data_IF_332743310519
#
_entry.id   IF_332743310519
#
_cell.length_a   1.000
_cell.length_b   1.000
_cell.length_c   1.000
_cell.angle_alpha   90.00
_cell.angle_beta   90.00
_cell.angle_gamma   90.00
#
_symmetry.space_group_name_H-M   'P 1'
#
loop_
_entity.id
_entity.type
_entity.pdbx_description
1 polymer ?
#
# COMPACT_ATOMS: atom_id res chain seq x y z
N UNK A 1 -5.95 6.77 -11.28
CA UNK A 1 -6.11 8.27 -10.61
C UNK A 1 -4.53 8.68 -10.44
N UNK A 2 -4.72 10.18 -10.70
CA UNK A 2 -3.16 10.98 -10.80
C UNK A 2 -3.12 11.80 -9.85
N UNK A 3 -1.50 11.41 -9.35
CA UNK A 3 -1.09 12.35 -8.15
C UNK A 3 -0.04 12.42 -8.62
N UNK A 4 0.35 13.89 -8.08
CA UNK A 4 1.82 14.18 -7.91
C UNK A 4 2.66 14.06 -6.46
N UNK A 5 4.03 14.20 -6.35
CA UNK A 5 4.86 14.28 -5.38
C UNK A 5 4.66 15.17 -4.11
N UNK A 6 3.76 16.56 -4.75
CA UNK A 6 3.15 16.99 -3.70
C UNK A 6 2.57 16.88 -3.15
N UNK A 7 1.58 16.09 -3.77
CA UNK A 7 0.31 15.91 -3.05
C UNK A 7 0.35 14.79 -2.09
N UNK A 8 1.14 13.63 -2.38
CA UNK A 8 1.65 12.75 -1.41
C UNK A 8 2.71 13.45 -0.52
N UNK A 9 3.39 14.45 -0.19
CA UNK A 9 3.84 14.60 0.43
C UNK A 9 3.02 15.75 1.77
N UNK A 10 2.20 16.55 1.16
CA UNK A 10 0.70 17.20 1.56
C UNK A 10 0.18 16.53 2.66
N UNK A 11 -0.38 15.41 1.89
CA UNK A 11 -1.43 14.17 2.82
C UNK A 11 -0.40 13.49 3.41
N UNK A 12 0.62 13.53 3.66
CA UNK A 12 1.70 12.96 4.40
C UNK A 12 1.18 11.51 3.95
N UNK A 13 1.53 10.97 3.07
CA UNK A 13 1.64 9.59 2.61
C UNK A 13 2.62 8.29 2.85
N UNK A 14 3.67 9.46 2.80
CA UNK A 14 4.98 8.69 3.48
C UNK A 14 5.76 10.21 3.63
N UNK A 15 6.51 10.14 4.84
CA UNK A 15 7.39 11.22 5.38
C UNK A 15 8.12 10.89 5.84
N UNK A 16 9.47 11.49 6.31
CA UNK A 16 10.76 11.72 6.80
C UNK A 16 10.50 11.05 7.74
N UNK A 17 10.08 11.40 9.25
CA UNK A 17 9.82 10.33 10.25
C UNK A 17 8.63 9.66 9.97
N UNK A 18 8.70 8.66 9.85
CA UNK A 18 7.61 7.67 9.41
C UNK A 18 6.46 7.75 10.40
N UNK A 19 6.85 7.91 11.37
CA UNK A 19 5.23 7.73 12.76
C UNK A 19 4.35 8.37 12.12
N UNK A 20 4.79 9.55 11.41
CA UNK A 20 3.93 11.10 11.05
C UNK A 20 2.97 10.78 9.71
N UNK A 21 3.03 9.38 9.21
CA UNK A 21 2.87 8.74 7.63
C UNK A 21 1.59 8.03 7.66
N UNK A 22 1.08 8.12 6.33
CA UNK A 22 -0.51 7.37 6.69
C UNK A 22 0.36 5.89 6.33
N UNK A 23 1.18 6.19 5.55
CA UNK A 23 2.47 4.45 5.60
C UNK A 23 2.43 3.28 6.77
N UNK A 24 2.99 4.29 7.65
CA UNK A 24 3.62 3.93 9.08
C UNK A 24 1.98 3.09 10.06
N UNK A 25 0.96 4.13 9.89
CA UNK A 25 -0.38 3.38 10.50
C UNK A 25 -0.74 2.36 9.78
N UNK A 26 -0.43 2.04 8.31
CA UNK A 26 -1.10 1.07 7.37
C UNK A 26 -0.08 -0.26 7.92
N UNK A 27 1.10 0.08 8.58
CA UNK A 27 2.48 -1.08 8.29
C UNK A 27 2.01 -1.95 9.72
N UNK A 28 1.44 -2.93 9.29
CA UNK A 28 1.25 -4.23 10.19
C UNK A 28 2.11 -5.69 9.37
N UNK A 29 2.63 -5.07 8.47
CA UNK A 29 3.99 -6.30 7.85
C UNK A 29 4.81 -7.18 8.60
N UNK A 30 4.96 -8.14 8.34
CA UNK A 30 5.74 -9.29 9.12
C UNK A 30 7.04 -9.39 8.32
N UNK A 31 7.35 -9.04 7.09
CA UNK A 31 8.45 -9.26 6.61
C UNK A 31 8.91 -7.82 5.77
N UNK A 32 10.10 -8.12 5.23
CA UNK A 32 10.62 -6.89 4.81
C UNK A 32 10.07 -6.66 3.14
N UNK A 33 9.92 -7.73 2.70
CA UNK A 33 8.84 -7.31 1.30
C UNK A 33 7.94 -7.38 1.42
N UNK A 34 7.06 -7.45 2.82
CA UNK A 34 5.57 -7.32 2.37
C UNK A 34 5.43 -5.90 2.76
N UNK A 35 6.82 -5.33 3.84
CA UNK A 35 6.80 -3.69 4.06
C UNK A 35 7.09 -3.00 2.73
N UNK A 36 7.86 -3.06 1.58
CA UNK A 36 8.53 -2.50 0.52
C UNK A 36 6.86 -2.78 -0.67
N UNK A 37 6.13 -3.96 -0.61
CA UNK A 37 5.18 -4.30 -1.53
C UNK A 37 4.22 -3.38 -0.90
N UNK A 38 3.83 -3.18 0.52
CA UNK A 38 2.74 -1.79 1.06
C UNK A 38 3.29 -0.52 0.23
N UNK A 39 4.53 -0.42 0.70
CA UNK A 39 4.72 1.14 -0.35
C UNK A 39 4.81 1.30 -1.47
N UNK A 40 5.01 0.29 -1.67
CA UNK A 40 4.70 0.25 -4.22
C UNK A 40 3.16 0.19 -3.55
N UNK A 41 1.85 -0.14 -3.15
CA UNK A 41 0.74 -0.41 -3.48
C UNK A 41 0.11 1.43 -2.81
N UNK A 42 0.73 1.59 -2.07
CA UNK A 42 0.89 3.07 -0.89
C UNK A 42 1.43 4.07 -2.67
N UNK A 43 2.27 4.04 -3.23
CA UNK A 43 2.65 4.65 -4.06
C UNK A 43 1.99 4.86 -5.60
N UNK A 44 0.77 3.47 -5.44
CA UNK A 44 0.64 3.30 -6.83
C UNK A 44 -1.14 3.51 -6.91
N UNK A 45 -1.93 4.18 -6.88
CA UNK A 45 -3.75 4.35 -6.81
C UNK A 45 -3.79 4.17 -8.35
N UNK A 46 -4.45 2.79 -7.81
CA UNK A 46 -5.88 1.90 -9.17
C UNK A 46 -6.00 2.77 -10.26
N UNK A 47 -6.77 2.72 -11.11
CA UNK A 47 -7.02 3.65 -12.49
C UNK A 47 -8.58 3.12 -13.06
N UNK A 48 -8.57 1.80 -12.25
CA UNK A 48 -10.48 1.12 -12.96
C UNK A 48 -11.21 0.88 -11.64
N UNK A 49 -12.24 1.53 -11.93
CA UNK A 49 -13.50 1.00 -10.24
C UNK A 49 -13.24 -0.80 -10.06
N UNK A 50 -13.00 -1.63 -11.55
CA UNK A 50 -12.68 -2.71 -10.93
C UNK A 50 -12.31 -3.60 -10.51
N UNK A 51 -10.19 -3.01 -10.45
CA UNK A 51 -9.38 -3.02 -9.57
C UNK A 51 -9.95 -2.77 -8.54
N UNK A 52 -10.14 -1.68 -7.86
CA UNK A 52 -10.80 -0.66 -6.51
C UNK A 52 -11.82 -1.98 -6.03
N UNK A 53 -12.51 -2.33 -6.79
CA UNK A 53 -13.35 -3.06 -6.53
C UNK A 53 -12.96 -4.55 -5.93
N UNK A 54 -12.32 -5.17 -6.58
CA UNK A 54 -11.58 -6.48 -6.18
C UNK A 54 -10.25 -6.19 -4.95
N UNK A 55 -9.52 -5.14 -5.27
CA UNK A 55 -8.83 -4.83 -4.04
C UNK A 55 -9.49 -4.59 -3.09
N UNK A 56 -10.64 -4.11 -2.39
CA UNK A 56 -11.76 -3.88 -1.69
C UNK A 56 -12.15 -5.82 -1.01
N UNK A 57 -12.68 -6.18 -2.29
CA UNK A 57 -12.94 -7.72 -1.82
C UNK A 57 -12.06 -8.32 -1.19
N UNK A 58 -10.53 -8.22 -1.56
CA UNK A 58 -9.51 -8.85 -1.44
C UNK A 58 -9.26 -8.52 0.41
N UNK A 59 -9.30 -7.37 0.91
CA UNK A 59 -8.99 -6.65 2.14
C UNK A 59 -9.55 -7.20 2.77
N UNK A 60 -11.65 -7.41 2.64
CA UNK A 60 -12.53 -7.66 3.22
C UNK A 60 -12.09 -9.05 3.60
N UNK A 61 -12.00 -9.84 2.61
CA UNK A 61 -11.81 -11.19 3.18
C UNK A 61 -10.95 -11.75 3.59
N UNK A 62 -9.44 -10.95 3.85
CA UNK A 62 -8.47 -11.18 4.22
C UNK A 62 -8.43 -10.36 5.75
N UNK A 63 -9.86 -9.39 6.32
CA UNK A 63 -10.20 -9.63 7.47
C UNK A 63 -10.49 -10.48 7.95
N UNK A 64 -11.78 -11.31 7.19
CA UNK A 64 -12.33 -12.54 7.45
C UNK A 64 -11.38 -13.89 8.59
N UNK A 65 -10.29 -13.90 7.87
CA UNK A 65 -9.55 -14.92 8.13
C UNK A 65 -8.42 -14.32 8.75
N UNK A 66 -8.26 -12.72 9.20
CA UNK A 66 -6.62 -12.95 9.64
C UNK A 66 -6.39 -13.39 10.76
N UNK A 67 -7.63 -13.77 11.62
CA UNK A 67 -6.81 -14.58 12.98
C UNK A 67 -6.47 -15.87 12.56
N UNK A 68 -6.58 -16.40 11.59
CA UNK A 68 -6.10 -17.73 11.71
C UNK A 68 -4.91 -17.80 10.51
N UNK A 69 -4.47 -16.39 10.22
CA UNK A 69 -3.64 -16.46 9.20
C UNK A 69 -2.25 -17.33 9.80
N UNK A 70 -1.57 -18.01 8.98
CA UNK A 70 -0.31 -18.67 9.54
C UNK A 70 0.56 -17.59 9.79
N UNK A 71 1.36 -18.19 11.00
CA UNK A 71 2.62 -17.21 11.84
C UNK A 71 3.36 -17.52 11.72
N UNK A 72 3.39 -18.97 10.53
CA UNK A 72 4.99 -20.04 10.55
C UNK A 72 5.66 -19.22 10.12
N UNK A 73 5.40 -18.75 8.87
CA UNK A 73 6.36 -17.64 7.96
C UNK A 73 6.76 -16.41 8.37
N UNK A 74 8.14 -16.42 8.30
CA UNK A 74 9.01 -14.83 9.20
C UNK A 74 9.79 -14.63 8.54
N UNK A 75 10.08 -13.28 8.56
CA UNK A 75 11.14 -12.21 7.93
C UNK A 75 12.65 -13.01 8.23
N UNK A 76 12.84 -13.80 9.04
CA UNK A 76 14.16 -14.64 9.15
C UNK A 76 13.89 -15.72 8.41
N UNK A 77 13.14 -16.40 8.23
CA UNK A 77 12.68 -17.87 7.15
C UNK A 77 12.71 -17.44 5.60
N UNK A 78 12.14 -16.51 5.13
CA UNK A 78 12.74 -16.24 3.98
C UNK A 78 14.21 -15.34 3.62
N UNK A 79 14.64 -14.70 4.62
CA UNK A 79 15.99 -14.64 4.63
C UNK A 79 17.06 -15.21 4.29
N UNK A 80 16.71 -16.60 5.25
CA UNK A 80 17.73 -17.59 5.12
C UNK A 80 17.47 -18.26 3.88
N UNK A 81 16.24 -18.51 3.42
CA UNK A 81 15.94 -18.60 1.88
C UNK A 81 16.98 -18.02 0.67
N UNK A 82 16.45 -16.48 0.81
CA UNK A 82 16.79 -15.60 -0.13
C UNK A 82 18.88 -15.70 0.05
N UNK A 83 19.11 -15.33 1.20
CA UNK A 83 20.70 -15.76 1.85
C UNK A 83 21.67 -16.83 1.35
N UNK A 84 20.57 -18.13 0.87
CA UNK A 84 21.27 -19.39 0.62
C UNK A 84 21.56 -19.29 -1.02
N UNK A 85 20.97 -18.62 -1.74
CA UNK A 85 21.47 -18.49 -3.06
C UNK A 85 22.52 -17.69 -3.05
N UNK A 86 22.57 -16.55 -2.37
CA UNK A 86 23.98 -15.95 -2.01
C UNK A 86 25.28 -16.58 -2.20
N UNK A 87 24.94 -17.54 -1.09
CA UNK A 87 26.19 -18.10 -0.49
C UNK A 87 26.75 -19.34 -1.64
N UNK A 88 28.36 -19.62 -1.30
CA UNK A 88 29.32 -20.53 -2.20
C UNK A 88 29.02 -21.56 -0.84
N UNK A 89 28.39 -23.00 -2.02
CA UNK A 89 28.53 -24.02 -1.70
C UNK A 89 29.83 -25.01 -2.61
N UNK A 90 30.36 -25.85 -2.42
CA UNK A 90 31.44 -26.23 -3.07
C UNK A 90 31.19 -28.05 -2.87
N UNK A 91 31.30 -28.53 -4.04
CA UNK A 91 31.86 -29.49 -4.35
C UNK A 91 30.46 -30.77 -3.78
N UNK A 92 28.94 -30.22 -4.61
CA UNK A 92 27.59 -30.27 -3.77
C UNK A 92 27.48 -31.96 -4.89
N UNK A 93 27.04 -33.09 -4.18
CA UNK A 93 26.78 -33.97 -4.50
C UNK A 93 25.31 -34.35 -5.49
N UNK A 94 25.61 -34.86 -6.40
CA UNK A 94 24.21 -34.20 -7.55
C UNK A 94 23.35 -35.99 -7.13
N UNK A 95 23.76 -36.71 -6.70
CA UNK A 95 23.36 -38.18 -6.39
C UNK A 95 23.77 -38.49 -4.84
N UNK A 96 22.79 -37.87 -3.91
CA UNK A 96 23.39 -38.38 -2.77
C UNK A 96 22.50 -40.13 -2.38
N UNK A 97 23.54 -40.28 -1.37
CA UNK A 97 22.86 -42.07 -1.17
C UNK A 97 23.74 -41.88 0.63
N UNK A 98 23.15 -42.95 1.11
CA UNK A 98 23.32 -42.61 2.52
C UNK A 98 25.18 -42.42 3.04
N UNK A 99 26.03 -43.41 1.96
CA UNK A 99 27.51 -43.10 2.29
C UNK A 99 28.19 -41.75 1.79
N UNK A 100 27.82 -41.60 0.56
CA UNK A 100 28.48 -39.93 -0.04
C UNK A 100 27.80 -39.06 1.12
N UNK A 101 26.76 -39.22 1.79
CA UNK A 101 26.47 -37.57 2.18
C UNK A 101 26.42 -37.95 3.54
N UNK A 102 27.00 -38.98 4.30
CA UNK A 102 27.24 -39.16 5.43
C UNK A 102 29.33 -38.71 5.72
N UNK A 103 29.83 -39.22 4.35
CA UNK A 103 31.36 -38.64 4.01
C UNK A 103 31.03 -36.72 4.17
N UNK A 104 29.95 -36.46 2.85
CA UNK A 104 29.61 -34.63 2.76
C UNK A 104 29.43 -34.28 4.21
N UNK A 105 28.88 -35.12 5.17
CA UNK A 105 28.62 -34.03 6.19
C UNK A 105 30.02 -34.27 7.35
N UNK A 106 30.42 -34.72 7.33
CA UNK A 106 32.19 -35.10 7.96
C UNK A 106 33.56 -34.10 7.09
N UNK A 107 33.36 -33.95 5.89
CA UNK A 107 34.51 -33.57 5.06
C UNK A 107 34.01 -32.14 4.74
N UNK A 108 33.19 -31.88 4.69
CA UNK A 108 32.16 -30.38 4.26
C UNK A 108 31.23 -30.13 5.54
N UNK A 109 31.78 -30.22 6.99
CA UNK A 109 30.61 -29.67 7.65
C UNK A 109 29.66 -28.38 7.58
N UNK A 110 30.46 -26.96 7.01
CA UNK A 110 29.83 -25.80 7.26
C UNK A 110 29.18 -25.86 6.20
N UNK A 111 29.26 -26.52 5.00
CA UNK A 111 28.67 -26.69 3.72
C UNK A 111 26.96 -27.34 3.87
N UNK A 112 27.05 -28.68 5.16
CA UNK A 112 26.38 -29.15 5.24
C UNK A 112 25.40 -28.76 6.19
N UNK A 113 25.64 -27.84 7.35
CA UNK A 113 25.36 -27.22 8.16
C UNK A 113 24.20 -26.49 7.98
N UNK A 114 24.83 -25.29 6.30
CA UNK A 114 24.42 -24.53 5.81
C UNK A 114 22.72 -24.97 5.12
N UNK A 115 23.23 -26.34 4.71
CA UNK A 115 22.11 -27.09 3.81
C UNK A 115 20.96 -26.96 4.59
N UNK A 116 21.56 -27.67 5.69
CA UNK A 116 20.63 -28.74 6.76
C UNK A 116 19.51 -27.60 6.99
N UNK A 117 20.26 -26.39 7.67
CA UNK A 117 20.04 -25.06 8.23
C UNK A 117 18.24 -24.48 7.15
N UNK A 118 18.98 -24.46 5.69
CA UNK A 118 18.05 -23.46 4.91
C UNK A 118 16.93 -24.61 4.49
N UNK A 119 17.23 -25.81 4.35
CA UNK A 119 16.03 -27.15 4.11
C UNK A 119 15.47 -27.12 5.34
N UNK A 120 15.60 -26.96 6.70
CA UNK A 120 14.51 -26.93 7.73
C UNK A 120 13.75 -25.84 7.54
N UNK A 121 14.41 -24.53 7.04
CA UNK A 121 13.21 -23.26 6.85
C UNK A 121 12.77 -23.34 5.80
N UNK A 122 12.79 -24.11 4.70
CA UNK A 122 12.32 -24.59 3.42
C UNK A 122 11.03 -25.34 3.57
N UNK A 123 11.63 -26.24 4.76
CA UNK A 123 10.24 -27.12 5.28
C UNK A 123 8.98 -26.28 5.74
N UNK A 124 9.46 -25.24 6.73
CA UNK A 124 8.49 -24.52 7.12
C UNK A 124 7.84 -23.54 6.55
N UNK A 125 8.62 -22.88 5.46
CA UNK A 125 8.08 -21.88 4.42
C UNK A 125 7.41 -22.30 3.52
N UNK A 126 7.39 -23.69 2.72
CA UNK A 126 6.46 -24.26 2.62
C UNK A 126 5.18 -25.00 3.04
N UNK A 127 5.55 -25.38 4.02
CA UNK A 127 4.17 -25.87 4.94
C UNK A 127 3.41 -24.88 5.16
N UNK A 128 3.80 -23.57 5.85
CA UNK A 128 3.05 -22.49 5.86
C UNK A 128 2.36 -21.59 4.57
N UNK A 129 3.00 -21.34 3.91
CA UNK A 129 2.37 -21.27 1.99
C UNK A 129 1.14 -22.30 1.96
N UNK A 130 1.21 -23.91 2.46
CA UNK A 130 0.04 -24.32 2.01
C UNK A 130 -1.17 -24.09 2.90
N UNK A 131 -0.66 -23.86 3.92
CA UNK A 131 -1.54 -23.09 5.17
C UNK A 131 -2.90 -22.18 4.78
N UNK A 132 -2.25 -21.45 3.38
CA UNK A 132 -2.62 -20.30 2.91
C UNK A 132 -3.60 -20.56 2.25
N UNK A 133 -3.02 -22.11 1.42
CA UNK A 133 -4.27 -22.15 0.13
C UNK A 133 -5.04 -22.65 1.09
N UNK A 134 -5.17 -23.45 2.02
CA UNK A 134 -6.27 -24.62 2.48
C UNK A 134 -6.80 -23.52 3.21
N UNK A 135 -6.47 -22.73 3.82
CA UNK A 135 -6.99 -21.44 4.63
C UNK A 135 -8.00 -20.60 3.57
N UNK A 136 -7.92 -20.52 2.33
CA UNK A 136 -8.34 -19.90 1.49
C UNK A 136 -9.30 -20.60 0.70
N UNK A 137 -9.25 -22.04 0.38
CA UNK A 137 -9.73 -22.55 -0.39
C UNK A 137 -11.08 -22.99 -0.33
N UNK A 138 -11.76 -22.53 0.27
CA UNK A 138 -13.30 -22.72 0.64
C UNK A 138 -14.07 -21.41 0.48
N UNK A 139 -13.26 -20.41 0.44
CA UNK A 139 -13.61 -19.02 0.51
C UNK A 139 -13.85 -18.31 -1.23
N UNK A 140 -14.65 -17.87 -0.96
CA UNK A 140 -15.29 -16.47 -2.04
C UNK A 140 -13.82 -15.45 -2.61
N UNK A 141 -13.22 -16.17 -3.18
CA UNK A 141 -11.68 -15.16 -3.64
C UNK A 141 -11.98 -13.86 -4.72
N UNK A 142 -11.43 -12.41 -4.79
CA UNK A 142 -11.42 -11.75 -5.72
C UNK A 142 -10.42 -12.05 -6.34
N UNK A 143 -10.81 -11.71 -7.88
CA UNK A 143 -10.41 -12.00 -8.83
C UNK A 143 -8.67 -12.18 -8.88
N UNK A 144 -7.47 -11.13 -8.08
CA UNK A 144 -6.09 -10.72 -7.94
C UNK A 144 -5.56 -12.12 -7.00
N UNK A 145 -7.15 -12.22 -5.29
CA UNK A 145 -6.61 -13.25 -5.23
C UNK A 145 -6.69 -14.68 -5.85
N UNK A 146 -7.80 -14.95 -6.48
CA UNK A 146 -8.04 -16.44 -7.42
C UNK A 146 -6.26 -16.76 -7.57
N UNK A 147 -6.34 -15.56 -8.68
CA UNK A 147 -5.14 -15.72 -9.35
C UNK A 147 -4.04 -15.97 -8.35
N UNK A 148 -3.43 -14.68 -7.31
CA UNK A 148 -2.31 -15.75 -6.38
C UNK A 148 -2.34 -17.02 -5.83
N UNK A 149 -3.63 -17.58 -4.98
CA UNK A 149 -3.57 -19.03 -4.62
C UNK A 149 -3.72 -19.63 -5.51
N UNK A 150 -4.10 -19.51 -6.76
CA UNK A 150 -4.29 -20.63 -7.87
C UNK A 150 -2.51 -20.74 -8.51
N UNK A 151 -1.77 -19.75 -8.20
CA UNK A 151 -0.06 -19.47 -8.77
C UNK A 151 0.57 -20.62 -7.51
N UNK A 152 0.22 -20.23 -6.53
CA UNK A 152 0.58 -20.52 -5.06
C UNK A 152 0.32 -22.01 -4.95
N UNK A 153 -0.87 -22.61 -4.93
CA UNK A 153 -0.91 -24.15 -5.31
C UNK A 153 -0.19 -24.81 -6.31
N UNK A 154 0.07 -24.19 -7.71
CA UNK A 154 1.15 -24.65 -9.02
C UNK A 154 2.14 -25.16 -8.64
N UNK A 155 2.85 -23.42 -7.66
CA UNK A 155 4.38 -24.04 -7.52
C UNK A 155 4.38 -24.86 -6.36
N UNK A 156 3.14 -24.94 -5.56
CA UNK A 156 3.59 -26.36 -4.74
C UNK A 156 3.36 -27.46 -4.69
N UNK A 157 2.46 -27.81 -6.34
CA UNK A 157 1.97 -29.22 -6.67
C UNK A 157 3.10 -29.59 -6.91
N UNK A 158 4.65 -29.24 -7.12
CA UNK A 158 5.99 -30.01 -7.69
C UNK A 158 6.06 -30.77 -6.81
N UNK A 159 6.30 -32.07 -7.46
CA UNK A 159 6.60 -33.39 -6.67
C UNK A 159 7.16 -33.84 -5.12
N UNK A 160 8.42 -33.01 -5.73
CA UNK A 160 10.07 -32.47 -4.54
C UNK A 160 9.43 -31.61 -3.59
N UNK A 161 8.26 -31.12 -3.63
CA UNK A 161 8.15 -29.75 -2.56
C UNK A 161 7.18 -30.43 -2.10
N UNK A 162 6.16 -31.11 -2.34
CA UNK A 162 4.71 -32.11 -1.97
C UNK A 162 5.52 -33.20 -0.80
N UNK A 163 6.71 -33.70 -1.48
CA UNK A 163 7.32 -34.66 -0.35
C UNK A 163 8.52 -33.93 0.86
N UNK A 164 9.16 -32.81 0.14
CA UNK A 164 9.44 -31.93 1.64
C UNK A 164 8.48 -31.40 2.27
N UNK A 165 7.24 -31.33 1.92
CA UNK A 165 6.09 -30.56 2.92
C UNK A 165 5.97 -31.57 3.73
N UNK A 166 5.76 -32.83 3.42
CA UNK A 166 5.96 -33.95 4.30
C UNK A 166 6.78 -34.25 5.54
N UNK A 167 7.99 -34.05 5.42
CA UNK A 167 9.73 -34.71 5.59
C UNK A 167 9.01 -33.75 6.84
N UNK A 168 9.42 -34.19 8.10
CA UNK A 168 9.65 -34.17 9.40
C UNK A 168 11.22 -33.53 9.78
N UNK A 169 11.04 -32.24 9.76
CA UNK A 169 12.31 -31.20 10.02
C UNK A 169 13.84 -31.90 11.04
N UNK A 170 13.24 -32.01 11.80
CA UNK A 170 14.28 -32.63 12.97
C UNK A 170 14.44 -34.26 12.49
N UNK A 171 14.14 -34.86 11.94
CA UNK A 171 14.71 -36.15 12.14
C UNK A 171 15.01 -36.41 10.59
N UNK A 172 15.56 -35.04 9.26
CA UNK A 172 16.14 -35.62 8.15
C UNK A 172 17.18 -36.13 8.07
N UNK A 173 17.30 -37.06 7.09
CA UNK A 173 18.80 -37.93 6.65
C UNK A 173 19.66 -37.03 6.23
N UNK A 174 20.65 -37.36 6.03
CA UNK A 174 21.97 -36.45 5.42
C UNK A 174 21.44 -36.71 4.05
N UNK A 175 21.35 -38.07 3.47
CA UNK A 175 20.62 -37.81 2.02
C UNK A 175 19.83 -37.17 1.25
N UNK A 176 18.60 -37.23 2.42
CA UNK A 176 17.52 -36.11 2.00
C UNK A 176 17.63 -34.31 2.19
N UNK A 177 18.78 -34.07 3.37
CA UNK A 177 19.03 -32.74 3.11
C UNK A 177 20.09 -32.33 2.19
N UNK A 178 20.70 -33.43 1.43
CA UNK A 178 21.56 -32.78 0.30
C UNK A 178 20.60 -33.00 -1.01
N UNK A 179 19.36 -33.90 -0.82
CA UNK A 179 18.56 -33.84 -1.86
C UNK A 179 17.39 -32.88 -2.03
N UNK A 180 16.78 -32.58 -0.93
CA UNK A 180 16.34 -31.44 -0.88
C UNK A 180 16.75 -30.12 -1.09
N UNK A 181 18.39 -29.76 -0.48
CA UNK A 181 19.08 -28.58 -0.71
C UNK A 181 19.37 -28.37 -2.32
N UNK A 182 20.10 -29.37 -2.51
CA UNK A 182 20.37 -29.48 -4.61
C UNK A 182 18.93 -29.11 -5.30
N UNK A 183 18.12 -29.76 -4.87
CA UNK A 183 16.24 -28.96 -5.70
C UNK A 183 16.52 -28.04 -5.34
N UNK A 184 16.35 -27.54 -4.43
CA UNK A 184 15.88 -26.13 -4.65
C UNK A 184 17.13 -25.23 -5.00
N UNK A 185 18.43 -25.64 -4.75
CA UNK A 185 19.37 -24.68 -5.01
C UNK A 185 19.40 -24.62 -6.90
N UNK A 186 19.57 -25.58 -7.52
CA UNK A 186 19.64 -25.26 -8.49
C UNK A 186 18.21 -25.47 -9.64
N UNK A 187 17.40 -26.23 -8.65
CA UNK A 187 15.54 -26.43 -9.73
C UNK A 187 14.94 -26.17 -9.46
N UNK A 188 15.14 -25.31 -8.14
CA UNK A 188 13.74 -24.32 -7.86
C UNK A 188 13.91 -22.94 -7.25
N UNK A 189 15.14 -22.58 -7.66
CA UNK A 189 15.48 -20.87 -7.58
C UNK A 189 14.39 -20.05 -7.85
N UNK A 190 13.86 -20.05 -9.09
CA UNK A 190 13.06 -18.99 -9.65
C UNK A 190 11.63 -18.93 -8.96
N UNK A 191 11.25 -20.28 -8.55
CA UNK A 191 10.09 -20.46 -7.96
C UNK A 191 9.83 -20.32 -6.69
N UNK A 192 11.42 -20.18 -5.95
CA UNK A 192 11.09 -19.75 -4.53
C UNK A 192 11.54 -18.29 -4.47
N UNK A 193 11.97 -17.65 -5.03
CA UNK A 193 11.47 -16.28 -5.22
C UNK A 193 10.36 -16.12 -5.85
N UNK A 194 9.32 -16.48 -6.63
CA UNK A 194 8.28 -15.95 -7.27
C UNK A 194 7.26 -17.11 -5.62
N UNK A 195 7.63 -17.61 -4.67
CA UNK A 195 6.76 -17.69 -3.54
C UNK A 195 7.07 -16.86 -2.47
N UNK A 196 8.21 -16.24 -2.61
CA UNK A 196 8.54 -14.70 -1.55
C UNK A 196 7.72 -13.93 -1.89
N UNK A 197 7.78 -13.40 -3.67
CA UNK A 197 7.00 -12.51 -3.40
C UNK A 197 5.59 -12.89 -3.53
N UNK A 198 4.79 -13.65 -3.84
CA UNK A 198 3.59 -14.05 -3.33
C UNK A 198 3.09 -13.73 -2.31
N UNK A 199 4.15 -14.42 -1.03
CA UNK A 199 3.98 -13.73 0.37
C UNK A 199 3.97 -12.49 0.61
N UNK A 200 5.21 -11.56 0.20
CA UNK A 200 4.91 -10.53 0.06
C UNK A 200 3.92 -9.45 0.07
N UNK A 201 2.95 -9.70 -1.49
CA UNK A 201 1.56 -9.46 -1.56
C UNK A 201 0.81 -10.12 -0.05
N UNK A 202 0.87 -11.19 0.00
CA UNK A 202 0.00 -11.44 0.91
C UNK A 202 -0.04 -10.95 2.29
N UNK A 203 1.39 -10.41 2.54
CA UNK A 203 1.39 -9.79 3.86
C UNK A 203 1.43 -8.37 3.68
N UNK A 204 1.24 -7.34 2.43
CA UNK A 204 1.28 -6.80 2.75
C UNK A 204 -0.53 -5.95 2.84
N UNK A 205 -1.18 -7.00 1.73
CA UNK A 205 -2.40 -7.05 1.72
C UNK A 205 -3.24 -7.31 3.34
N UNK A 206 -2.73 -7.92 3.79
CA UNK A 206 -3.19 -8.79 5.42
C UNK A 206 -2.79 -7.33 6.51
N UNK A 207 -1.56 -6.60 5.87
CA UNK A 207 -1.26 -5.37 7.07
C UNK A 207 -2.51 -4.16 6.62
N UNK A 208 -3.09 -3.88 5.61
CA UNK A 208 -4.50 -3.57 5.25
C UNK A 208 -5.22 -3.83 5.74
N UNK A 209 -5.72 -5.25 5.94
CA UNK A 209 -6.60 -5.23 6.91
C UNK A 209 -6.79 -5.64 8.22
N UNK A 210 -5.22 -5.69 9.00
CA UNK A 210 -5.16 -5.52 10.41
C UNK A 210 -5.54 -4.37 10.75
N UNK A 211 -4.94 -3.43 9.47
CA UNK A 211 -5.28 -1.66 10.00
C UNK A 211 -6.48 -1.02 10.33
N UNK A 212 -7.15 -1.60 9.22
CA UNK A 212 -9.02 -1.74 8.94
C UNK A 212 -9.69 -2.30 9.86
N UNK A 213 -9.51 -3.40 10.58
CA UNK A 213 -9.39 -3.66 12.02
C UNK A 213 -9.76 -3.07 13.42
N UNK A 214 -8.36 -2.73 13.28
CA UNK A 214 -7.84 -1.84 14.48
C UNK A 214 -8.17 -0.57 14.55
N UNK A 215 -7.99 0.70 12.95
CA UNK A 215 -8.81 1.80 13.64
C UNK A 215 -10.19 1.56 13.16
N UNK A 216 -10.73 0.73 12.83
CA UNK A 216 -12.92 0.61 12.53
C UNK A 216 -12.99 1.15 11.16
N UNK A 217 -12.16 1.09 10.22
CA UNK A 217 -12.19 1.74 8.69
C UNK A 217 -13.09 0.84 8.13
N UNK A 218 -14.27 1.96 7.18
CA UNK A 218 -15.11 1.93 6.40
C UNK A 218 -14.66 1.60 4.75
N UNK A 219 -15.23 0.59 4.07
CA UNK A 219 -14.94 0.36 2.63
C UNK A 219 -16.11 1.49 1.96
N UNK A 220 -15.41 2.45 1.59
CA UNK A 220 -16.49 3.49 0.65
C UNK A 220 -17.13 2.82 -0.58
N UNK A 221 -18.04 3.19 -0.77
CA UNK A 221 -19.06 2.83 -1.75
C UNK A 221 -18.02 4.12 -3.11
N UNK A 222 -17.69 3.45 -4.42
CA UNK A 222 -17.21 4.16 -5.38
C UNK A 222 -18.47 3.51 -6.52
N UNK A 223 -18.25 4.65 -7.49
CA UNK A 223 -18.81 5.11 -8.85
C UNK A 223 -18.44 5.38 -9.61
N UNK A 224 -18.49 4.76 -11.20
CA UNK A 224 -18.06 5.76 -12.55
C UNK A 224 -19.27 6.91 -12.61
N UNK A 225 -19.19 7.50 -12.65
CA UNK A 225 -19.78 8.97 -12.51
C UNK A 225 -19.07 10.24 -13.89
N UNK A 226 -20.03 10.38 -14.47
CA UNK A 226 -19.96 11.90 -15.12
C UNK A 226 -19.75 12.78 -14.65
N UNK A 227 -19.97 13.49 -13.58
CA UNK A 227 -19.55 14.39 -12.67
C UNK A 227 -19.21 13.78 -11.63
N UNK A 228 -18.05 14.67 -10.81
CA UNK A 228 -17.23 14.16 -10.01
C UNK A 228 -18.60 14.56 -8.32
N UNK A 229 -18.07 13.49 -7.44
CA UNK A 229 -19.01 14.10 -5.64
C UNK A 229 -18.54 13.26 -5.26
N UNK A 230 -18.24 13.22 -3.46
CA UNK A 230 -18.14 12.92 -2.54
C UNK A 230 -18.75 13.55 -1.61
N UNK A 231 -19.47 12.51 -0.46
CA UNK A 231 -20.22 12.45 0.40
C UNK A 231 -20.28 11.53 1.12
N UNK A 232 -19.40 12.01 2.49
CA UNK A 232 -19.08 11.57 4.01
C UNK A 232 -19.68 11.98 5.06
N UNK A 233 -20.11 10.64 6.38
CA UNK A 233 -20.38 11.25 7.40
C UNK A 233 -19.56 10.35 8.66
N UNK A 234 -19.09 11.34 9.15
CA UNK A 234 -17.87 11.06 10.18
C UNK A 234 -16.53 10.36 10.30
N UNK A 235 -16.36 11.26 9.16
CA UNK A 235 -15.22 11.67 8.29
C UNK A 235 -14.16 12.69 9.94
N UNK A 236 -12.86 11.33 9.83
CA UNK A 236 -11.85 12.02 10.75
C UNK A 236 -10.15 11.83 9.83
N UNK A 237 -9.78 12.89 11.03
CA UNK A 237 -8.11 12.19 10.22
C UNK A 237 -7.40 11.19 10.91
N UNK A 238 -6.76 10.22 9.85
CA UNK A 238 -6.66 8.81 11.32
C UNK A 238 -5.34 8.61 11.66
N UNK A 239 -4.06 9.80 11.57
CA UNK A 239 -2.94 10.18 12.06
C UNK A 239 -3.58 10.98 13.67
N UNK A 240 -4.73 11.20 13.97
CA UNK A 240 -5.11 11.91 15.31
C UNK A 240 -5.55 10.76 16.36
N UNK A 241 -4.77 11.08 17.35
CA UNK A 241 -5.29 10.17 18.42
C UNK A 241 -6.42 10.23 18.71
N UNK A 242 -7.46 11.70 19.02
CA UNK A 242 -8.18 11.94 19.02
C UNK A 242 -8.89 12.74 17.97
N UNK A 243 -9.13 12.54 17.49
CA UNK A 243 -9.84 12.93 15.79
C UNK A 243 -11.78 13.22 16.42
N UNK A 244 -11.56 14.71 15.36
CA UNK A 244 -12.47 15.33 15.53
C UNK A 244 -13.64 14.86 14.28
N UNK A 245 -14.65 14.26 14.35
CA UNK A 245 -15.68 14.15 12.99
C UNK A 245 -16.13 14.93 12.29
N UNK A 246 -16.73 14.58 11.09
CA UNK A 246 -16.73 15.84 10.25
C UNK A 246 -17.75 14.88 8.96
N UNK A 247 -19.06 15.81 8.95
CA UNK A 247 -19.72 15.61 7.34
C UNK A 247 -19.20 16.35 6.24
N UNK A 248 -19.47 16.02 4.96
CA UNK A 248 -18.94 16.76 4.05
C UNK A 248 -19.95 16.13 3.08
N UNK A 249 -20.57 16.62 1.93
CA UNK A 249 -21.41 16.78 0.96
C UNK A 249 -20.67 17.58 -0.78
N UNK A 250 -19.70 16.82 -1.46
CA UNK A 250 -19.71 18.25 -2.41
C UNK A 250 -20.00 17.22 -3.88
N UNK A 251 -20.84 18.02 -4.68
CA UNK A 251 -21.34 17.41 -6.03
C UNK A 251 -21.42 18.94 -7.29
N UNK A 252 -21.38 18.14 -8.34
CA UNK A 252 -21.07 19.85 -9.26
C UNK A 252 -22.17 20.86 -9.17
N UNK A 253 -23.37 20.67 -8.70
CA UNK A 253 -24.39 22.16 -7.95
C UNK A 253 -23.08 22.77 -6.67
N UNK A 254 -22.20 21.87 -5.85
CA UNK A 254 -22.11 22.23 -4.41
C UNK A 254 -20.48 22.12 -5.03
N UNK A 255 -19.50 22.35 -6.30
CA UNK A 255 -18.35 21.47 -5.94
C UNK A 255 -17.60 22.48 -5.36
N UNK A 256 -17.68 23.57 -4.66
CA UNK A 256 -16.85 24.48 -4.20
C UNK A 256 -16.69 24.53 -2.75
N UNK A 257 -15.98 23.89 -1.61
CA UNK A 257 -15.87 24.02 -0.19
C UNK A 257 -15.40 25.25 0.32
N UNK A 258 -16.02 26.32 0.82
CA UNK A 258 -14.78 27.32 1.49
C UNK A 258 -14.49 27.23 3.02
N UNK A 259 -13.61 27.16 3.50
CA UNK A 259 -13.27 26.74 4.81
C UNK A 259 -13.12 28.11 5.45
N UNK A 260 -13.78 28.99 6.65
CA UNK A 260 -12.83 29.94 7.11
C UNK A 260 -13.11 29.81 8.72
N UNK A 261 -12.09 30.27 9.39
CA UNK A 261 -11.69 30.10 10.91
C UNK A 261 -10.30 30.61 11.39
N UNK A 262 -10.68 30.40 12.65
CA UNK A 262 -9.46 30.76 13.06
C UNK A 262 -7.94 30.16 13.15
N UNK A 263 -6.68 30.55 13.51
CA UNK A 263 -5.54 29.55 13.27
C UNK A 263 -5.70 28.31 14.31
N UNK A 264 -5.25 27.01 13.93
CA UNK A 264 -5.32 25.96 14.86
C UNK A 264 -7.09 25.73 14.88
N UNK A 265 -7.97 25.92 14.08
CA UNK A 265 -9.14 25.66 14.06
C UNK A 265 -9.70 24.46 13.45
N UNK A 266 -7.97 23.73 12.87
CA UNK A 266 -8.25 22.04 12.37
C UNK A 266 -8.55 22.37 10.61
N UNK A 267 -8.49 23.41 10.11
CA UNK A 267 -9.07 23.53 8.41
C UNK A 267 -8.34 22.79 8.13
N UNK A 268 -6.97 22.92 8.49
CA UNK A 268 -6.06 22.42 7.17
C UNK A 268 -5.75 20.39 7.56
N UNK A 269 -6.33 20.22 8.43
CA UNK A 269 -6.80 18.78 9.03
C UNK A 269 -7.69 18.09 8.80
N UNK A 270 -8.80 19.07 8.55
CA UNK A 270 -10.12 18.67 7.57
C UNK A 270 -9.80 18.45 6.01
N UNK A 271 -9.04 19.27 5.47
CA UNK A 271 -8.67 18.96 3.74
C UNK A 271 -7.81 17.86 3.91
N UNK A 272 -6.73 17.73 4.62
CA UNK A 272 -6.01 16.30 4.90
C UNK A 272 -6.93 15.03 4.91
N UNK A 273 -7.86 14.91 5.85
CA UNK A 273 -8.54 13.78 6.11
C UNK A 273 -9.43 13.69 4.76
N UNK A 274 -10.19 14.71 3.79
CA UNK A 274 -10.99 14.20 3.16
C UNK A 274 -9.51 13.93 1.36
N UNK A 275 -8.36 14.46 2.21
CA UNK A 275 -7.29 13.89 0.58
C UNK A 275 -7.23 12.66 1.03
N UNK A 276 -7.11 12.28 2.34
CA UNK A 276 -6.18 10.65 2.78
C UNK A 276 -7.09 9.84 2.58
N UNK A 277 -8.82 10.11 2.33
CA UNK A 277 -9.88 9.11 2.44
C UNK A 277 -10.03 9.00 1.20
N UNK A 278 -9.89 10.15 0.11
CA UNK A 278 -10.31 10.12 -0.86
C UNK A 278 -9.05 8.89 -1.86
N UNK A 279 -8.10 9.30 -1.25
CA UNK A 279 -6.56 8.49 -2.08
C UNK A 279 -6.66 7.17 -1.47
N UNK A 280 -6.93 6.62 -0.25
CA UNK A 280 -7.58 5.36 0.16
C UNK A 280 -8.43 4.56 -0.48
N UNK A 281 -9.49 5.63 -0.76
CA UNK A 281 -10.41 4.82 -1.54
C UNK A 281 -10.12 4.48 -3.55
N UNK A 282 -9.28 5.34 -3.35
CA UNK A 282 -8.29 4.99 -4.93
C UNK A 282 -7.75 3.80 -4.94
N UNK A 283 -6.98 3.51 -3.71
CA UNK A 283 -6.29 2.40 -3.74
C UNK A 283 -7.13 1.08 -2.61
N UNK A 284 -8.54 1.47 -3.41
CA UNK A 284 -9.33 0.06 -2.77
C UNK A 284 -9.37 -0.13 -1.27
N UNK A 285 -8.90 0.45 -0.51
CA UNK A 285 -8.76 -0.04 0.89
C UNK A 285 -9.79 0.90 1.85
N UNK A 286 -9.88 0.65 3.26
CA UNK A 286 -10.77 1.21 3.59
C UNK A 286 -10.05 2.45 3.99
N UNK A 287 -11.51 3.20 4.99
CA UNK A 287 -11.27 4.91 4.92
C UNK A 287 -11.43 5.18 6.12
N UNK A 288 -11.06 6.27 6.96
CA UNK A 288 -11.29 6.40 8.38
C UNK A 288 -12.89 7.50 8.25
N UNK A 289 -13.61 6.85 8.18
CA UNK A 289 -15.58 7.77 7.99
C UNK A 289 -16.18 6.19 8.51
N UNK A 290 -17.23 7.16 9.14
CA UNK A 290 -18.76 6.39 9.50
C UNK A 290 -18.91 5.52 7.92
N UNK A 291 -19.37 6.13 6.43
CA UNK A 291 -19.45 5.97 5.63
C UNK A 291 -19.05 7.04 4.83
N UNK A 292 -18.80 6.61 3.83
CA UNK A 292 -18.10 7.34 2.61
C UNK A 292 -18.73 6.78 0.87
N UNK A 293 -19.38 7.69 0.22
CA UNK A 293 -19.49 7.35 -1.28
C UNK A 293 -18.98 8.27 -2.16
N UNK A 294 -18.45 8.04 -3.25
CA UNK A 294 -17.63 8.74 -3.48
C UNK A 294 -17.54 8.45 -5.87
N UNK A 295 -17.85 9.48 -6.36
CA UNK A 295 -17.38 9.21 -7.88
C UNK A 295 -15.78 8.42 -7.89
N UNK A 296 -15.62 8.09 -9.22
CA UNK A 296 -14.21 7.86 -9.54
C UNK A 296 -13.86 8.68 -10.08
N UNK A 297 -12.25 9.42 -9.25
CA UNK A 297 -11.64 10.38 -10.00
C UNK A 297 -10.51 9.65 -10.55
N UNK A 298 -10.15 10.93 -11.86
CA UNK A 298 -9.36 10.92 -12.39
C UNK A 298 -7.58 11.60 -11.60
N UNK A 299 -8.27 12.14 -10.74
CA UNK A 299 -6.80 12.94 -10.66
C UNK A 299 -7.16 13.97 -8.99
N UNK A 300 -6.54 13.79 -7.93
CA UNK A 300 -5.76 14.82 -6.81
C UNK A 300 -4.98 15.60 -7.05
N UNK A 301 -4.80 16.31 -6.57
CA UNK A 301 -4.45 17.72 -6.09
C UNK A 301 -4.31 18.69 -4.99
N UNK A 302 -3.43 18.63 -4.31
CA UNK A 302 -3.06 19.79 -3.04
C UNK A 302 -2.17 20.69 -3.56
N UNK A 303 -2.55 22.27 -2.63
CA UNK A 303 -1.53 22.94 -2.49
C UNK A 303 -1.77 23.23 -1.35
N UNK A 304 -1.21 22.82 -0.24
CA UNK A 304 -1.19 22.56 1.11
C UNK A 304 0.16 23.43 1.81
N UNK A 305 1.65 23.04 1.69
CA UNK A 305 2.71 23.11 1.63
C UNK A 305 3.18 23.94 0.52
N UNK A 306 3.42 25.10 0.84
CA UNK A 306 4.51 25.84 -0.28
C UNK A 306 5.64 25.91 0.26
N UNK A 307 6.85 25.00 -0.63
CA UNK A 307 7.85 25.04 0.01
C UNK A 307 8.86 26.30 -0.64
N UNK A 308 9.62 26.90 -0.24
CA UNK A 308 10.58 28.04 -1.20
C UNK A 308 11.70 27.69 -1.62
N UNK A 309 11.72 27.81 -3.15
CA UNK A 309 13.03 27.18 -3.66
C UNK A 309 14.10 28.43 -3.31
N UNK A 310 14.97 28.59 -2.62
CA UNK A 310 15.53 29.41 -2.42
C UNK A 310 16.74 29.21 -3.54
N UNK A 311 17.33 27.89 -3.95
CA UNK A 311 17.57 27.35 -5.07
C UNK A 311 17.87 28.45 -6.72
N UNK A 312 16.47 28.65 -6.91
CA UNK A 312 15.92 29.16 -8.21
C UNK A 312 16.03 30.37 -7.71
N UNK A 313 15.85 30.73 -6.78
CA UNK A 313 15.95 32.87 -6.78
C UNK A 313 14.42 32.76 -6.35
N UNK A 314 13.27 32.34 -6.84
CA UNK A 314 11.88 32.33 -6.69
C UNK A 314 11.19 33.25 -5.57
N UNK A 315 10.48 33.59 -5.74
CA UNK A 315 9.92 34.61 -4.52
C UNK A 315 8.55 33.31 -4.21
N UNK A 316 8.43 33.54 -2.62
CA UNK A 316 6.94 32.39 -2.46
C UNK A 316 5.74 33.06 -3.00
N UNK A 317 5.88 34.26 -3.49
CA UNK A 317 4.54 34.74 -4.25
C UNK A 317 4.16 34.18 -5.30
N UNK A 318 5.69 34.00 -6.29
CA UNK A 318 5.96 33.56 -7.97
C UNK A 318 5.23 32.07 -7.55
N UNK A 319 5.97 31.43 -6.66
CA UNK A 319 5.44 29.98 -6.69
C UNK A 319 4.36 29.72 -6.32
N UNK A 320 3.64 30.54 -5.67
CA UNK A 320 1.98 30.16 -5.37
C UNK A 320 1.51 30.52 -6.86
N UNK A 321 1.47 31.44 -7.58
CA UNK A 321 1.21 31.77 -8.82
C UNK A 321 1.08 30.55 -10.20
N UNK A 322 2.55 30.13 -9.89
CA UNK A 322 2.86 28.89 -10.73
C UNK A 322 2.00 27.56 -10.46
N UNK A 323 2.12 27.43 -8.96
CA UNK A 323 1.54 25.99 -9.13
C UNK A 323 -0.11 26.20 -9.09
N UNK A 324 -1.09 27.64 -9.01
CA UNK A 324 -2.13 27.64 -8.99
C UNK A 324 -2.70 27.30 -10.88
N UNK A 325 -1.41 28.39 -11.89
CA UNK A 325 -1.66 27.41 -12.54
C UNK A 325 -1.30 26.81 -13.36
N UNK A 326 -0.47 26.03 -13.04
CA UNK A 326 -0.09 24.45 -13.25
C UNK A 326 -1.11 23.74 -12.32
N UNK A 327 -2.20 23.89 -11.65
CA UNK A 327 -3.23 22.95 -11.19
C UNK A 327 -4.38 23.24 -12.38
N UNK A 328 -4.74 24.72 -12.93
CA UNK A 328 -5.54 24.80 -13.73
C UNK A 328 -5.43 24.06 -14.85
N UNK A 329 -4.27 24.47 -15.72
CA UNK A 329 -3.98 23.43 -16.60
C UNK A 329 -4.50 22.04 -17.13
N UNK A 330 -3.83 21.27 -15.49
CA UNK A 330 -4.12 20.07 -15.42
C UNK A 330 -5.39 19.85 -15.21
N UNK A 331 -6.24 20.63 -14.86
CA UNK A 331 -7.93 20.55 -14.49
C UNK A 331 -8.56 20.61 -16.03
N UNK A 332 -8.02 20.78 -16.75
CA UNK A 332 -8.72 21.77 -17.92
C UNK A 332 -8.92 20.85 -18.84
N UNK A 333 -8.44 19.58 -18.49
CA UNK A 333 -8.33 18.21 -19.21
C UNK A 333 -9.65 17.54 -19.37
N UNK A 334 -11.01 17.74 -18.54
CA UNK A 334 -11.78 17.64 -19.08
C UNK A 334 -12.14 16.26 -18.08
N UNK A 335 -11.54 16.01 -17.08
CA UNK A 335 -11.28 14.87 -16.24
C UNK A 335 -12.12 15.47 -14.64
N UNK A 336 -12.67 14.10 -14.10
CA UNK A 336 -12.74 14.50 -12.92
C UNK A 336 -11.69 14.32 -11.76
N UNK A 337 -11.82 15.83 -11.10
CA UNK A 337 -10.37 16.18 -9.94
C UNK A 337 -11.19 16.81 -9.09
N UNK A 338 -10.06 16.30 -7.70
CA UNK A 338 -10.36 16.38 -6.58
C UNK A 338 -8.84 17.32 -6.16
N UNK A 339 -9.28 18.92 -5.51
CA UNK A 339 -8.26 19.83 -5.49
C UNK A 339 -8.25 20.30 -3.88
N UNK A 340 -7.26 20.36 -3.53
CA UNK A 340 -7.04 20.91 -2.07
C UNK A 340 -5.81 22.16 -1.98
N UNK A 341 -6.42 22.76 -1.43
CA UNK A 341 -5.90 24.12 -1.30
C UNK A 341 -6.13 25.05 0.22
N UNK A 342 -4.71 24.66 0.48
CA UNK A 342 -4.96 25.37 2.34
C UNK A 342 -4.24 26.29 2.00
N UNK A 343 -4.63 28.02 2.26
CA UNK A 343 -4.47 29.52 1.90
C UNK A 343 -3.87 29.39 0.34
N UNK A 344 -4.86 30.54 -0.19
CA UNK A 344 -4.38 31.06 -1.47
C UNK A 344 -3.37 32.39 -1.20
N UNK A 345 -2.21 32.74 -1.54
CA UNK A 345 -1.45 33.62 -1.60
C UNK A 345 -1.14 34.37 -0.62
N UNK A 346 -0.30 33.41 0.27
CA UNK A 346 0.47 34.24 1.89
C UNK A 346 1.40 34.95 1.55
N UNK A 347 2.29 34.44 0.27
CA UNK A 347 3.27 35.52 0.00
C UNK A 347 3.47 36.81 -0.42
N UNK A 348 1.98 37.55 -0.40
CA UNK A 348 1.74 38.95 -0.77
C UNK A 348 0.95 39.85 0.48
N UNK A 349 0.91 41.24 -0.05
CA UNK A 349 0.32 42.05 0.61
C UNK A 349 -1.35 41.61 0.76
N UNK A 350 -2.34 42.17 1.96
CA UNK A 350 -3.26 41.42 2.24
C UNK A 350 -4.64 42.00 1.03
N UNK A 351 -3.98 43.48 0.11
CA UNK A 351 -5.12 43.90 -0.38
C UNK A 351 -4.71 42.82 -1.66
N UNK A 352 -3.59 42.92 -2.20
CA UNK A 352 -3.44 41.83 -3.36
C UNK A 352 -3.42 40.22 -3.33
N UNK A 353 -3.67 39.61 -2.12
CA UNK A 353 -3.92 38.16 -1.97
C UNK A 353 -4.81 38.36 -2.26
N UNK A 354 -5.87 39.41 -1.51
CA UNK A 354 -7.71 39.35 -1.61
C UNK A 354 -7.83 39.46 -3.13
N UNK A 355 -7.18 40.41 -3.92
CA UNK A 355 -8.04 40.57 -5.32
C UNK A 355 -7.78 39.08 -6.38
N UNK A 356 -5.98 38.43 -5.88
CA UNK A 356 -5.74 37.46 -6.77
C UNK A 356 -6.80 36.22 -6.40
N UNK A 357 -6.74 35.82 -4.88
CA UNK A 357 -7.92 34.90 -4.27
C UNK A 357 -9.17 34.84 -5.31
N UNK A 358 -10.26 36.37 -5.18
CA UNK A 358 -10.94 36.23 -5.97
C UNK A 358 -11.34 35.76 -7.25
N UNK A 359 -10.13 36.87 -7.57
CA UNK A 359 -10.45 36.15 -9.39
C UNK A 359 -9.64 34.76 -9.91
N UNK A 360 -9.33 33.91 -8.56
CA UNK A 360 -8.98 32.19 -8.96
C UNK A 360 -9.96 31.73 -8.62
N UNK A 361 -10.67 32.03 -7.27
CA UNK A 361 -11.88 31.15 -6.96
C UNK A 361 -13.27 31.54 -7.89
N UNK A 362 -13.39 32.81 -8.84
CA UNK A 362 -14.50 32.63 -9.46
C UNK A 362 -14.03 32.24 -10.77
N UNK A 363 -12.98 31.77 -10.81
CA UNK A 363 -12.39 31.17 -12.45
C UNK A 363 -12.84 29.42 -12.11
N UNK A 364 -12.11 28.66 -11.01
CA UNK A 364 -12.25 27.73 -10.03
C UNK A 364 -13.79 27.00 -10.22
N UNK A 365 -14.50 27.97 -9.23
CA UNK A 365 -16.29 27.41 -9.51
C UNK A 365 -17.04 27.36 -10.42
N UNK A 366 -16.28 28.07 -11.59
CA UNK A 366 -17.01 27.56 -12.81
C UNK A 366 -16.82 26.01 -13.93
N UNK A 367 -15.47 25.51 -13.36
CA UNK A 367 -15.17 24.33 -13.72
C UNK A 367 -16.03 22.86 -12.59
N UNK A 368 -16.96 22.43 -13.72
CA UNK A 368 -18.13 21.72 -13.21
C UNK A 368 -17.21 20.09 -12.86
N UNK A 369 -16.58 19.64 -13.52
CA UNK A 369 -15.95 18.57 -13.51
C UNK A 369 -14.59 18.60 -12.61
N UNK A 370 -14.68 19.35 -11.42
CA UNK A 370 -13.27 19.24 -10.40
C UNK A 370 -14.34 19.95 -9.03
N UNK A 371 -14.13 19.13 -7.82
CA UNK A 371 -14.38 19.06 -6.67
C UNK A 371 -13.01 20.36 -5.92
N UNK A 372 -13.60 21.21 -5.31
CA UNK A 372 -12.84 22.04 -4.45
C UNK A 372 -12.58 22.42 -3.14
N UNK A 373 -11.52 22.03 -2.25
CA UNK A 373 -11.76 22.65 -1.04
C UNK A 373 -10.62 23.41 -0.69
N UNK A 374 -10.67 24.62 -0.32
CA UNK A 374 -10.26 25.49 0.23
C UNK A 374 -10.10 26.32 1.38
N UNK A 375 -9.09 26.50 2.52
CA UNK A 375 -9.53 27.38 3.09
C UNK A 375 -8.88 28.88 3.29
N UNK A 376 -9.04 29.53 4.34
CA UNK A 376 -8.76 31.22 3.83
C UNK A 376 -8.57 31.59 5.06
N UNK A 377 -7.67 32.50 5.35
CA UNK A 377 -7.73 33.36 6.67
C UNK A 377 -8.17 34.63 6.21
N UNK A 378 -8.44 35.33 4.75
CA UNK A 378 -8.92 36.55 4.36
C UNK A 378 -10.28 36.60 4.21
N UNK A 379 -11.01 37.83 5.75
CA UNK A 379 -12.18 37.89 5.53
C UNK A 379 -12.51 39.49 4.80
#
# INVERSE_FOLDING_TARGET
MQVDKTTLADLSIFHSEEEQSVFHHLNHTQTNGGREYLRHLLGNPLNTLEEILDTQQTIQLLMEVAKDWPITVTNGTIMVIERFYESQLTNFTQHPNAVNSQAYKIFYNHDYSLLRYTVEHAVEFTKGMQQIVDLLYEKKLSKQLATWVTRLSMLLSKPMIQELMRADKKNLTPAEILRYGGFIRYHYKQQNFELVDLYSRFDAYLSVAWACMKYGFTFPGIRQSKDPFIKASGLHHMLLEVPVSYDIELSPDKNFLFLTGANMAGKSTFIKAVGVSAYLAHLGMGVPAKEMQLSLLDGLLSNIQVVDNIIKGESFFFNEVQRIKNTIEKISDGKNWLILIDELFKGTNQQDAVKCSTTVIEGLRKMQNALFILSTHLY
#
